data_IF_599997322320
#
_entry.id   IF_599997322320
#
_cell.length_a   1.000
_cell.length_b   1.000
_cell.length_c   1.000
_cell.angle_alpha   90.00
_cell.angle_beta   90.00
_cell.angle_gamma   90.00
#
_symmetry.space_group_name_H-M   'P 1'
#
loop_
_entity.id
_entity.type
_entity.pdbx_description
1 polymer ?
#
# COMPACT_ATOMS: atom_id res chain seq x y z
N UNK A 1 -0.29 20.45 -9.54
CA UNK A 1 0.41 20.74 -8.80
C UNK A 1 0.82 19.94 -7.41
N UNK A 2 2.09 19.79 -7.17
CA UNK A 2 2.71 19.23 -6.47
C UNK A 2 3.17 19.54 -4.99
N UNK A 3 2.82 19.29 -3.55
CA UNK A 3 3.10 19.98 -2.45
C UNK A 3 4.43 19.02 -1.98
N UNK A 4 5.50 20.21 -1.84
CA UNK A 4 6.96 19.94 -1.96
C UNK A 4 6.48 19.96 0.01
N UNK A 5 7.62 18.94 0.91
CA UNK A 5 7.56 18.70 2.02
C UNK A 5 8.62 18.55 2.42
N UNK A 6 9.70 18.98 3.24
CA UNK A 6 10.73 18.65 4.03
C UNK A 6 11.12 18.55 5.46
N UNK A 7 9.60 18.56 5.91
CA UNK A 7 9.48 18.42 7.69
C UNK A 7 9.29 17.42 7.74
N UNK A 8 9.90 16.68 8.93
CA UNK A 8 9.75 15.35 9.49
C UNK A 8 8.58 15.40 10.46
N UNK A 9 8.19 16.49 10.76
CA UNK A 9 7.20 17.02 11.61
C UNK A 9 6.14 17.67 11.44
N UNK A 10 6.17 17.57 10.20
CA UNK A 10 5.21 18.07 9.19
C UNK A 10 3.80 16.87 9.61
N UNK A 11 2.73 17.59 9.51
CA UNK A 11 1.70 16.59 9.67
C UNK A 11 0.84 15.29 9.27
N UNK A 12 1.52 15.51 7.86
CA UNK A 12 0.90 14.20 6.96
C UNK A 12 2.49 13.53 7.08
N UNK A 13 3.08 14.06 7.15
CA UNK A 13 4.93 12.87 7.16
C UNK A 13 4.36 12.20 8.24
N UNK A 14 3.67 12.30 9.36
CA UNK A 14 3.51 12.08 10.88
C UNK A 14 2.32 10.86 10.85
N UNK A 15 1.28 11.35 9.93
CA UNK A 15 0.45 10.17 9.40
C UNK A 15 0.57 9.27 9.02
N UNK A 16 1.60 9.60 7.65
CA UNK A 16 2.20 9.51 6.75
C UNK A 16 2.89 7.71 7.66
N UNK A 17 3.78 7.96 8.47
CA UNK A 17 4.74 7.15 9.32
C UNK A 17 3.63 6.55 10.31
N UNK A 18 3.05 7.05 10.80
CA UNK A 18 1.80 6.42 12.03
C UNK A 18 1.26 4.64 11.14
N UNK A 19 0.95 5.19 10.21
CA UNK A 19 0.64 4.00 9.39
C UNK A 19 0.97 2.66 9.16
N UNK A 20 2.49 2.50 9.75
CA UNK A 20 3.05 1.47 10.67
C UNK A 20 2.20 0.51 11.31
N UNK A 21 2.02 1.93 12.46
CA UNK A 21 0.62 0.49 13.62
C UNK A 21 -0.50 0.28 12.96
N UNK A 22 -0.93 -1.15 12.66
CA UNK A 22 -2.69 -1.19 12.94
C UNK A 22 -3.38 0.04 13.51
N UNK A 23 -3.30 0.30 14.85
CA UNK A 23 -4.19 1.24 15.55
C UNK A 23 -4.35 2.16 14.86
N UNK A 24 -3.35 2.89 13.82
CA UNK A 24 -3.48 3.93 12.75
C UNK A 24 -4.52 3.85 11.37
N UNK A 25 -3.83 2.72 11.29
CA UNK A 25 -4.64 1.60 9.46
C UNK A 25 -6.18 1.46 10.54
N UNK A 26 -6.41 1.35 11.51
CA UNK A 26 -8.02 0.99 11.68
C UNK A 26 -8.69 2.30 11.94
N UNK A 27 -8.12 3.42 12.43
CA UNK A 27 -8.39 4.85 13.02
C UNK A 27 -9.11 5.28 11.62
N UNK A 28 -7.72 5.37 10.70
CA UNK A 28 -7.80 6.37 9.45
C UNK A 28 -8.48 5.66 8.23
N UNK A 29 -8.44 4.14 7.90
CA UNK A 29 -8.87 3.36 6.93
C UNK A 29 -7.91 3.57 5.95
N UNK A 30 -6.78 4.07 6.19
CA UNK A 30 -5.60 4.13 5.07
C UNK A 30 -4.55 2.68 5.34
N UNK A 31 -3.95 2.54 4.87
CA UNK A 31 -2.25 1.84 4.56
C UNK A 31 -1.53 2.63 3.49
N UNK A 32 0.25 1.97 3.68
CA UNK A 32 1.01 2.28 2.84
C UNK A 32 1.37 1.42 2.18
N UNK A 33 1.24 1.39 1.40
CA UNK A 33 2.01 0.57 -0.05
C UNK A 33 3.42 1.13 -0.34
N UNK A 34 4.37 0.43 -0.36
CA UNK A 34 5.90 0.84 -0.19
C UNK A 34 6.46 0.17 -1.36
N UNK A 35 7.28 0.84 -2.64
CA UNK A 35 8.16 0.46 -3.79
C UNK A 35 7.33 0.70 -4.93
N UNK A 36 7.93 0.49 -6.17
CA UNK A 36 7.67 0.81 -6.99
C UNK A 36 6.39 -0.55 -7.62
N UNK A 37 6.60 -1.43 -7.30
CA UNK A 37 5.65 -2.62 -7.58
C UNK A 37 4.47 -2.52 -7.44
N UNK A 38 4.43 -1.91 -6.49
CA UNK A 38 3.07 -2.01 -5.07
C UNK A 38 2.35 -1.04 -5.27
N UNK A 39 2.88 -0.14 -5.90
CA UNK A 39 2.16 1.53 -6.12
C UNK A 39 1.76 1.21 -7.58
N UNK A 40 1.91 0.43 -8.65
CA UNK A 40 1.91 0.27 -9.73
C UNK A 40 0.85 -0.57 -9.80
N UNK A 41 0.62 -1.51 -9.09
CA UNK A 41 -0.57 -2.55 -8.78
C UNK A 41 -1.86 -1.99 -7.39
N UNK A 42 -1.15 -0.65 -7.37
CA UNK A 42 -2.74 -0.34 -6.42
C UNK A 42 -3.40 1.37 -7.41
N UNK A 43 -2.48 1.80 -8.70
CA UNK A 43 -3.08 2.45 -9.56
C UNK A 43 -4.50 1.39 -10.51
N UNK A 44 -5.50 2.17 -10.44
CA UNK A 44 -6.55 2.02 -11.15
C UNK A 44 -7.34 0.75 -10.30
N UNK A 45 -7.11 0.06 -8.97
CA UNK A 45 -7.36 -1.31 -8.14
C UNK A 45 -7.71 -0.05 -6.57
N UNK A 46 -7.04 0.69 -6.47
CA UNK A 46 -7.23 1.49 -4.88
C UNK A 46 -7.71 2.80 -4.97
N UNK A 47 -8.23 3.17 -4.07
CA UNK A 47 -8.32 4.75 -3.99
C UNK A 47 -7.52 5.24 -3.56
N UNK A 48 -6.45 5.98 -3.90
CA UNK A 48 -5.46 6.54 -3.41
C UNK A 48 -5.84 7.42 -2.85
N UNK A 49 -5.36 8.13 -1.24
CA UNK A 49 -5.38 9.39 -0.89
C UNK A 49 -3.83 10.34 -1.04
N UNK A 50 -2.95 10.00 -1.11
CA UNK A 50 -1.41 10.27 -1.29
C UNK A 50 -0.68 9.82 -1.95
N UNK A 51 0.00 9.84 -3.15
CA UNK A 51 1.04 9.58 -3.45
C UNK A 51 2.70 10.30 -3.71
N UNK A 52 3.30 9.56 -2.91
CA UNK A 52 4.29 10.10 -2.71
C UNK A 52 5.68 9.86 -3.38
N UNK A 53 6.30 10.66 -3.32
CA UNK A 53 7.42 10.58 -4.45
C UNK A 53 8.46 11.14 -3.38
N UNK A 54 10.02 10.45 -3.11
CA UNK A 54 11.55 11.12 -3.12
C UNK A 54 11.59 12.41 -3.69
N UNK A 55 12.52 13.39 -3.48
CA UNK A 55 12.86 14.71 -4.02
C UNK A 55 14.19 14.18 -5.31
N UNK A 56 14.73 13.83 -4.83
CA UNK A 56 15.94 12.70 -5.69
C UNK A 56 15.05 11.94 -6.73
N UNK A 57 14.18 11.68 -6.90
CA UNK A 57 12.99 10.34 -7.67
C UNK A 57 11.75 11.27 -8.61
N UNK A 58 11.76 12.15 -8.15
CA UNK A 58 10.56 12.86 -8.51
C UNK A 58 10.79 13.61 -9.75
N UNK A 59 11.43 12.60 -11.20
CA UNK A 59 11.51 13.13 -12.06
C UNK A 59 11.00 11.02 -12.73
N UNK A 60 10.34 11.47 -14.23
CA UNK A 60 10.10 10.24 -14.72
C UNK A 60 9.11 9.23 -14.25
N UNK A 61 9.07 8.05 -14.41
CA UNK A 61 8.39 6.94 -14.13
C UNK A 61 8.03 7.39 -13.05
N UNK A 62 8.22 7.62 -11.89
CA UNK A 62 7.75 7.09 -10.47
C UNK A 62 6.91 8.74 -10.24
N UNK A 63 7.17 9.88 -10.24
CA UNK A 63 6.07 10.72 -10.91
C UNK A 63 5.06 10.81 -11.78
N UNK A 64 5.38 10.34 -13.10
CA UNK A 64 3.95 9.76 -13.65
C UNK A 64 3.54 8.96 -13.22
N UNK A 65 3.62 7.71 -12.58
CA UNK A 65 2.85 7.05 -11.73
C UNK A 65 2.31 7.51 -10.53
N UNK A 66 2.58 8.44 -9.52
CA UNK A 66 1.98 9.64 -9.02
C UNK A 66 0.92 10.12 -9.55
N UNK A 67 1.45 11.31 -10.40
CA UNK A 67 0.03 11.50 -11.31
C UNK A 67 -0.80 11.22 -11.53
N UNK A 68 -0.64 9.33 -11.92
CA UNK A 68 -1.97 8.42 -12.68
C UNK A 68 -2.32 7.73 -11.31
N UNK A 69 -2.17 7.77 -10.26
CA UNK A 69 -2.51 7.61 -9.17
C UNK A 69 -4.13 8.15 -8.36
N UNK A 70 -4.42 8.89 -9.18
CA UNK A 70 -5.32 9.64 -8.87
C UNK A 70 -5.49 10.61 -7.50
N UNK A 71 -4.32 10.21 -6.64
CA UNK A 71 -4.54 10.90 -5.64
C UNK A 71 -3.40 11.98 -5.20
N UNK A 72 -3.40 13.09 -4.13
CA UNK A 72 -2.74 13.94 -3.95
C UNK A 72 -1.33 14.14 -4.04
N UNK A 73 -0.37 14.38 -5.02
CA UNK A 73 1.03 13.93 -5.16
C UNK A 73 2.00 15.27 -3.90
N UNK A 74 2.33 14.42 -3.40
CA UNK A 74 3.76 14.57 -2.63
C UNK A 74 4.73 14.18 -2.87
N UNK A 75 5.92 15.47 -2.82
CA UNK A 75 7.28 15.38 -2.99
C UNK A 75 8.28 15.39 -1.89
N UNK A 76 8.32 14.60 -1.21
CA UNK A 76 9.27 14.73 0.34
C UNK A 76 11.21 14.79 0.14
N UNK A 77 11.15 15.69 0.87
CA UNK A 77 13.04 15.53 1.08
C UNK A 77 13.30 14.09 1.59
N UNK A 78 14.61 13.70 1.38
CA UNK A 78 15.28 11.92 1.54
C UNK A 78 14.84 12.02 2.72
N UNK A 79 15.61 13.23 4.11
CA UNK A 79 14.61 13.06 5.62
C UNK A 79 13.70 12.90 5.98
N UNK A 80 12.53 13.57 5.12
CA UNK A 80 10.66 13.20 5.45
C UNK A 80 10.65 11.87 5.19
N UNK A 81 11.15 11.33 3.59
CA UNK A 81 11.01 10.11 3.06
C UNK A 81 11.75 8.90 4.16
N UNK A 82 12.77 8.63 4.34
CA UNK A 82 13.19 8.00 5.24
C UNK A 82 12.25 8.04 6.68
N UNK A 83 11.64 8.52 6.99
CA UNK A 83 10.59 9.00 8.11
C UNK A 83 9.77 7.88 8.50
N UNK A 84 8.74 8.11 6.62
CA UNK A 84 8.01 6.80 6.58
C UNK A 84 7.91 5.21 5.78
N UNK A 85 8.95 5.64 5.74
CA UNK A 85 10.26 4.09 4.89
C UNK A 85 10.23 3.02 5.68
N UNK A 86 9.57 1.80 5.48
CA UNK A 86 10.29 0.44 6.61
C UNK A 86 11.30 0.06 5.95
N UNK A 87 11.73 0.04 4.68
CA UNK A 87 12.56 -0.38 3.86
C UNK A 87 13.79 0.26 3.92
N UNK A 88 15.16 -0.52 4.04
CA UNK A 88 16.75 0.28 4.53
C UNK A 88 17.08 0.97 2.84
N UNK A 89 16.62 0.39 1.61
CA UNK A 89 16.71 1.12 0.39
C UNK A 89 15.52 1.26 -0.25
N UNK A 90 15.18 2.36 0.16
CA UNK A 90 13.78 2.72 -0.39
C UNK A 90 13.49 2.65 -1.70
N UNK A 91 12.65 2.80 -2.96
CA UNK A 91 12.56 2.65 -4.30
C UNK A 91 12.16 4.36 -4.63
N UNK A 92 11.71 4.74 -3.63
CA UNK A 92 11.58 6.34 -3.45
C UNK A 92 10.26 6.92 -3.89
N UNK A 93 8.99 5.50 -4.05
CA UNK A 93 7.64 5.82 -4.04
C UNK A 93 6.78 4.89 -2.85
N UNK A 94 5.96 5.76 -2.29
CA UNK A 94 5.28 5.33 -1.73
C UNK A 94 3.34 5.72 -1.87
N UNK A 95 2.30 4.96 -1.46
CA UNK A 95 0.83 5.66 -2.13
C UNK A 95 0.11 5.42 -0.47
N UNK A 96 -0.55 6.23 0.28
CA UNK A 96 -1.30 5.68 1.16
C UNK A 96 -2.81 5.66 0.52
N UNK A 97 -3.22 4.16 0.56
CA UNK A 97 -4.70 3.96 0.21
C UNK A 97 -5.49 3.62 0.99
N UNK A 98 -6.66 3.63 0.60
CA UNK A 98 -7.96 3.57 1.25
C UNK A 98 -8.10 2.02 1.24
N UNK A 99 -8.24 0.93 2.70
CA UNK A 99 -8.27 -0.25 3.18
C UNK A 99 -10.37 -0.07 2.94
N UNK A 100 -10.21 -0.78 1.47
CA UNK A 100 -11.65 -1.22 1.62
C UNK A 100 -11.75 -2.43 2.25
N UNK A 101 -12.81 -2.38 3.38
CA UNK A 101 -13.05 -3.89 3.83
C UNK A 101 -14.07 -4.41 3.35
N UNK A 102 -13.49 -5.97 2.43
CA UNK A 102 -13.94 -6.49 2.05
C UNK A 102 -14.79 -7.53 2.90
N UNK A 103 -15.85 -7.23 2.89
CA UNK A 103 -16.70 -8.36 3.69
C UNK A 103 -17.09 -9.23 2.95
N UNK A 104 -16.89 -10.50 3.13
CA UNK A 104 -17.43 -11.91 2.12
C UNK A 104 -18.54 -11.87 2.78
N UNK A 105 -20.27 -11.26 2.71
CA UNK A 105 -21.11 -11.67 3.43
C UNK A 105 -21.48 -13.21 2.21
N UNK A 106 -21.33 -13.47 1.30
CA UNK A 106 -21.58 -15.16 1.11
C UNK A 106 -20.16 -15.05 0.35
N UNK A 107 -20.19 -16.43 0.30
CA UNK A 107 -19.00 -17.09 -0.78
C UNK A 107 -20.09 -18.00 -1.93
N UNK A 108 -19.59 -18.10 -3.36
CA UNK A 108 -20.22 -18.91 -4.33
C UNK A 108 -19.03 -19.52 -5.20
N UNK A 109 -17.96 -19.84 -4.47
CA UNK A 109 -16.92 -19.84 -5.24
C UNK A 109 -16.04 -21.74 -5.07
N UNK A 110 -15.54 -22.07 -6.12
CA UNK A 110 -15.37 -23.67 -6.22
C UNK A 110 -14.28 -23.84 -5.09
N UNK A 111 -13.52 -22.91 -5.06
CA UNK A 111 -11.86 -22.94 -4.27
C UNK A 111 -12.17 -22.10 -3.20
N UNK A 112 -11.47 -23.12 -2.23
CA UNK A 112 -11.44 -22.39 -0.71
C UNK A 112 -9.75 -21.97 -0.28
N UNK A 113 -8.96 -21.32 0.28
CA UNK A 113 -7.61 -21.74 0.68
C UNK A 113 -8.04 -20.86 2.09
N UNK A 114 -7.48 -21.70 2.76
CA UNK A 114 -7.67 -21.38 4.28
C UNK A 114 -5.85 -21.41 4.78
N UNK A 115 -5.86 -20.15 5.45
CA UNK A 115 -4.42 -20.19 6.39
C UNK A 115 -5.05 -19.80 7.68
N UNK A 116 -4.12 -20.59 8.38
CA UNK A 116 -4.38 -20.87 9.79
C UNK A 116 -3.07 -20.47 10.23
N UNK A 117 -2.77 -19.57 11.27
CA UNK A 117 -2.04 -18.86 12.20
C UNK A 117 -1.04 -19.15 11.25
N UNK A 118 -0.58 -17.92 9.94
CA UNK A 118 0.54 -17.67 8.96
C UNK A 118 0.97 -16.53 10.12
N UNK A 119 2.23 -16.79 10.75
CA UNK A 119 3.01 -15.37 11.02
C UNK A 119 3.34 -14.21 10.00
N UNK A 120 3.88 -14.77 8.99
CA UNK A 120 5.33 -14.18 8.03
C UNK A 120 4.33 -13.42 6.46
N UNK A 121 3.94 -12.14 7.01
CA UNK A 121 3.06 -11.68 6.02
C UNK A 121 3.97 -11.81 4.09
N UNK A 122 4.78 -11.95 4.12
CA UNK A 122 5.84 -12.52 2.84
C UNK A 122 5.03 -13.51 2.45
N UNK A 123 5.15 -14.78 3.43
CA UNK A 123 4.26 -15.52 2.80
C UNK A 123 2.76 -15.82 2.69
N UNK A 124 2.07 -14.94 3.58
CA UNK A 124 0.61 -14.80 3.46
C UNK A 124 0.16 -14.04 1.88
N UNK A 125 1.37 -12.99 1.46
CA UNK A 125 1.03 -12.25 0.15
C UNK A 125 1.45 -13.03 -1.10
N UNK A 126 2.34 -14.23 -0.84
CA UNK A 126 3.06 -15.01 -1.50
C UNK A 126 1.99 -16.15 -2.44
N UNK A 127 1.26 -16.47 -0.98
CA UNK A 127 -0.42 -17.49 -1.11
C UNK A 127 -0.67 -17.04 -1.82
N UNK A 128 -1.52 -15.30 -2.09
CA UNK A 128 -2.63 -14.66 -2.37
C UNK A 128 -2.35 -14.93 -3.77
N UNK A 129 -0.68 -14.53 -3.83
CA UNK A 129 -0.59 -13.85 -5.07
C UNK A 129 -0.30 -15.51 -6.27
N UNK A 130 -0.16 -16.44 -5.37
CA UNK A 130 -0.32 -18.03 -6.51
C UNK A 130 -0.90 -18.64 -6.49
N UNK A 131 -2.47 -17.94 -5.77
CA UNK A 131 -4.01 -18.69 -5.86
C UNK A 131 -4.72 -18.00 -6.43
N UNK A 132 -4.02 -16.56 -6.98
CA UNK A 132 -5.03 -15.73 -8.07
C UNK A 132 -4.65 -15.85 -9.37
N UNK A 133 -3.29 -16.48 -9.64
CA UNK A 133 -2.44 -16.48 -10.57
C UNK A 133 -2.71 -17.93 -11.61
N UNK A 134 -3.04 -19.26 -10.36
CA UNK A 134 -3.41 -20.37 -11.00
C UNK A 134 -4.47 -20.62 -11.15
N UNK A 135 -5.56 -19.81 -10.27
CA UNK A 135 -7.04 -19.57 -10.38
C UNK A 135 -7.61 -19.01 -11.87
N UNK A 136 -7.61 -19.14 -12.80
CA UNK A 136 -8.07 -18.14 -13.72
C UNK A 136 -9.59 -17.88 -13.54
N UNK A 137 -10.22 -18.42 -12.38
CA UNK A 137 -11.65 -17.82 -12.09
C UNK A 137 -11.74 -17.11 -11.06
N UNK A 138 -12.41 -15.54 -10.93
CA UNK A 138 -12.27 -15.24 -10.23
C UNK A 138 -13.08 -15.74 -8.58
N UNK A 139 -13.12 -16.34 -8.14
CA UNK A 139 -13.75 -17.53 -7.30
C UNK A 139 -12.45 -18.02 -6.24
N UNK A 140 -12.20 -17.39 -6.07
CA UNK A 140 -11.04 -17.59 -5.06
C UNK A 140 -11.45 -17.28 -3.68
N UNK A 141 -12.02 -17.70 -2.82
CA UNK A 141 -11.90 -16.79 -1.12
C UNK A 141 -10.53 -17.55 -0.88
N UNK A 142 -10.16 -16.40 0.25
CA UNK A 142 -8.99 -16.01 1.28
C UNK A 142 -9.60 -15.96 2.22
N UNK A 143 -9.19 -16.87 3.19
CA UNK A 143 -9.88 -17.19 4.87
C UNK A 143 -8.54 -17.25 5.73
N UNK A 144 -7.96 -15.94 6.22
CA UNK A 144 -7.18 -15.81 7.17
C UNK A 144 -7.88 -15.26 8.67
N UNK A 145 -7.18 -16.08 9.40
CA UNK A 145 -7.66 -16.89 10.90
C UNK A 145 -6.25 -15.97 11.11
N UNK A 146 -6.62 -14.53 12.03
CA UNK A 146 -5.15 -14.16 12.59
C UNK A 146 -5.10 -14.71 14.05
N UNK A 147 -3.73 -14.03 14.85
CA UNK A 147 -3.39 -14.61 15.60
C UNK A 147 -3.74 -13.85 16.72
#
# INVERSE_FOLDING_TARGET
MHTYISSRTNPTVQLLASLEKKKYRDETGLFLCEGKKLCREAVGRCKVKYAVVREDKAEGELLELCENSGGEVIVLSESAFAKISADSTPDGIAFAVFCESCKAESYEGERVVMLDCVRDPGNVGTVIRSSCFRCRSRNTLLLCRPL
#
